data_IF_949406375551
#
_entry.id   IF_949406375551
#
_cell.length_a   1.000
_cell.length_b   1.000
_cell.length_c   1.000
_cell.angle_alpha   90.00
_cell.angle_beta   90.00
_cell.angle_gamma   90.00
#
_symmetry.space_group_name_H-M   'P 1'
#
loop_
_entity.id
_entity.type
_entity.pdbx_description
1 polymer ?
#
# COMPACT_ATOMS: atom_id res chain seq x y z
N UNK A 1 5.39 -11.56 17.33
CA UNK A 1 5.11 -10.75 15.94
C UNK A 1 4.85 -11.22 14.81
N UNK A 2 4.25 -10.86 14.06
CA UNK A 2 4.01 -11.64 12.69
C UNK A 2 4.19 -11.20 11.35
N UNK A 3 4.97 -12.15 10.88
CA UNK A 3 5.18 -11.48 9.60
C UNK A 3 4.57 -12.28 8.38
N UNK A 4 3.76 -11.14 6.86
CA UNK A 4 3.05 -11.94 6.23
C UNK A 4 3.22 -11.24 4.87
N UNK A 5 3.63 -12.08 4.41
CA UNK A 5 3.38 -11.36 2.69
C UNK A 5 2.50 -11.35 2.10
N UNK A 6 2.25 -10.46 1.33
CA UNK A 6 0.90 -9.99 0.90
C UNK A 6 1.10 -10.51 -0.70
N UNK A 7 0.99 -11.36 -1.38
CA UNK A 7 1.16 -12.17 -2.35
C UNK A 7 -0.31 -12.27 -2.88
N UNK A 8 -1.01 -11.26 -3.68
CA UNK A 8 -2.43 -10.92 -3.45
C UNK A 8 -2.24 -10.67 -5.63
N UNK A 9 -1.89 -11.51 -5.65
CA UNK A 9 -2.05 -11.47 -7.63
C UNK A 9 -3.71 -11.82 -7.92
N UNK A 10 -4.63 -12.26 -7.13
CA UNK A 10 -5.37 -12.55 -7.93
C UNK A 10 -6.79 -12.49 -7.12
N UNK A 11 -6.59 -11.63 -6.03
CA UNK A 11 -7.58 -11.17 -5.42
C UNK A 11 -8.83 -9.67 -5.74
N UNK A 12 -10.04 -9.75 -5.67
CA UNK A 12 -10.94 -8.88 -5.84
C UNK A 12 -10.89 -7.66 -4.86
N UNK A 13 -11.53 -6.06 -5.01
CA UNK A 13 -11.54 -5.52 -3.97
C UNK A 13 -11.81 -5.37 -2.62
N UNK A 14 -12.83 -6.58 -3.04
CA UNK A 14 -13.64 -6.81 -1.56
C UNK A 14 -12.78 -7.72 -0.40
N UNK A 15 -12.55 -8.80 -1.11
CA UNK A 15 -11.29 -9.68 -0.74
C UNK A 15 -9.72 -8.38 0.42
N UNK A 16 -9.32 -8.10 -0.52
CA UNK A 16 -8.64 -6.64 -0.15
C UNK A 16 -9.21 -5.95 1.16
N UNK A 17 -10.25 -5.36 1.22
CA UNK A 17 -10.83 -4.98 2.41
C UNK A 17 -11.21 -5.63 3.51
N UNK A 18 -11.39 -7.14 3.08
CA UNK A 18 -11.19 -7.86 4.07
C UNK A 18 -9.89 -7.97 5.03
N UNK A 19 -8.76 -8.59 4.42
CA UNK A 19 -7.22 -8.23 4.52
C UNK A 19 -7.09 -7.54 5.15
N UNK A 20 -7.25 -6.36 4.85
CA UNK A 20 -6.56 -5.38 5.37
C UNK A 20 -7.18 -4.65 6.75
N UNK A 21 -8.83 -4.86 6.99
CA UNK A 21 -9.93 -5.05 8.24
C UNK A 21 -9.41 -6.59 9.29
N UNK A 22 -8.83 -7.26 8.56
CA UNK A 22 -7.89 -8.45 9.19
C UNK A 22 -6.97 -8.24 10.23
N UNK A 23 -6.45 -7.37 9.41
CA UNK A 23 -4.72 -7.00 10.12
C UNK A 23 -4.89 -5.86 10.57
N UNK A 24 -5.79 -5.00 10.24
CA UNK A 24 -6.16 -3.88 11.59
C UNK A 24 -6.84 -4.61 12.61
N UNK A 25 -7.19 -5.11 12.93
CA UNK A 25 -7.74 -5.98 14.32
C UNK A 25 -6.32 -6.35 14.74
N UNK A 26 -5.83 -6.52 14.44
CA UNK A 26 -4.20 -7.42 14.94
C UNK A 26 -3.48 -6.04 16.07
N UNK A 27 -3.46 -4.54 15.49
CA UNK A 27 -2.35 -3.90 15.56
C UNK A 27 -3.17 -3.64 17.22
N UNK A 28 -1.56 -3.11 17.57
CA UNK A 28 -1.87 -3.09 19.25
C UNK A 28 -1.61 -4.03 20.10
N UNK A 29 -1.73 -5.62 19.32
CA UNK A 29 -1.76 -6.18 19.43
C UNK A 29 -0.85 -7.50 19.52
N UNK A 30 -0.03 -7.17 18.63
CA UNK A 30 1.36 -7.65 17.97
C UNK A 30 1.87 -6.63 17.61
N UNK A 31 3.38 -6.64 17.31
CA UNK A 31 4.15 -6.23 16.24
C UNK A 31 3.88 -6.98 15.30
N UNK A 32 3.25 -5.98 13.97
CA UNK A 32 3.05 -6.31 11.98
C UNK A 32 3.82 -6.18 11.45
N UNK A 33 4.86 -6.99 10.66
CA UNK A 33 5.53 -6.32 9.80
C UNK A 33 4.65 -7.11 8.30
N UNK A 34 4.44 -6.28 7.34
CA UNK A 34 3.56 -6.48 6.18
C UNK A 34 4.77 -5.89 4.94
N UNK A 35 4.62 -6.87 4.16
CA UNK A 35 5.21 -6.46 2.63
C UNK A 35 4.07 -6.36 2.01
N UNK A 36 3.78 -4.99 1.98
CA UNK A 36 2.47 -4.58 0.96
C UNK A 36 3.07 -4.45 0.06
N UNK A 37 1.91 -4.73 -1.44
CA UNK A 37 1.79 -3.90 -2.24
C UNK A 37 0.54 -2.93 -2.72
N UNK A 38 -0.34 -3.22 -1.99
CA UNK A 38 -1.79 -2.44 -1.37
C UNK A 38 -2.02 -1.35 -1.09
N UNK A 39 -2.67 -0.54 -1.32
CA UNK A 39 -2.61 1.10 -0.92
C UNK A 39 -2.88 1.05 -0.01
N UNK A 40 -4.46 0.32 0.32
CA UNK A 40 -4.86 0.72 1.69
C UNK A 40 -4.07 -0.14 3.15
N UNK A 41 -3.29 -1.17 2.38
CA UNK A 41 -2.21 -2.05 3.41
C UNK A 41 -1.25 -0.98 4.27
N UNK A 42 -0.66 -0.30 2.92
CA UNK A 42 0.34 0.95 3.20
C UNK A 42 0.19 1.93 3.91
N UNK A 43 -1.09 2.35 3.76
CA UNK A 43 -1.96 3.47 4.37
C UNK A 43 -2.28 3.36 5.84
N UNK A 44 -2.61 1.96 6.51
CA UNK A 44 -3.04 1.81 7.59
C UNK A 44 -1.56 2.06 8.77
N UNK A 45 0.08 1.29 8.08
CA UNK A 45 1.05 1.51 8.81
C UNK A 45 1.46 2.33 9.37
N UNK A 46 1.76 2.26 10.35
CA UNK A 46 2.68 3.37 11.58
C UNK A 46 3.40 3.45 11.42
N UNK A 47 4.33 2.57 10.63
CA UNK A 47 5.78 3.01 9.72
C UNK A 47 5.40 2.54 8.34
N UNK A 48 6.86 2.67 7.47
CA UNK A 48 6.69 2.36 6.55
C UNK A 48 8.22 2.30 5.98
N UNK A 49 8.60 1.25 5.92
CA UNK A 49 10.15 1.44 4.87
C UNK A 49 10.24 0.74 3.74
N UNK A 50 10.72 1.88 2.65
CA UNK A 50 10.87 1.85 0.98
C UNK A 50 12.22 0.64 1.03
N UNK A 51 12.46 -0.07 0.62
CA UNK A 51 13.59 -1.04 0.17
C UNK A 51 13.64 -0.36 -1.35
N UNK A 52 15.02 -0.10 -1.80
CA UNK A 52 15.27 -0.54 -3.34
C UNK A 52 16.77 -0.57 -2.84
N UNK A 53 16.87 -2.02 -3.96
CA UNK A 53 18.39 -2.35 -4.52
C UNK A 53 19.29 -3.14 -3.33
N UNK A 54 18.36 -3.72 -2.41
CA UNK A 54 18.51 -4.28 -1.13
C UNK A 54 19.15 -3.10 0.47
N UNK A 55 18.53 -2.10 0.17
CA UNK A 55 19.45 -1.42 1.12
C UNK A 55 17.69 -0.03 1.44
N UNK A 56 17.78 0.52 2.42
CA UNK A 56 16.82 1.25 2.96
C UNK A 56 16.72 2.42 2.31
N UNK A 57 15.89 3.44 1.60
CA UNK A 57 16.10 4.04 0.60
C UNK A 57 14.94 5.43 1.30
N UNK A 58 14.02 4.99 2.25
CA UNK A 58 13.30 5.54 2.83
C UNK A 58 12.73 5.04 4.37
N UNK A 59 12.72 6.07 5.21
CA UNK A 59 11.60 5.23 6.29
C UNK A 59 11.00 6.51 7.09
N UNK A 60 9.08 6.59 7.28
CA UNK A 60 8.96 7.15 8.33
C UNK A 60 7.18 6.91 8.04
N UNK A 61 6.52 7.22 8.74
CA UNK A 61 5.08 7.39 8.52
C UNK A 61 4.75 8.17 6.77
N UNK A 62 3.44 7.84 6.53
CA UNK A 62 2.81 7.97 5.15
C UNK A 62 2.65 9.64 4.61
N UNK A 63 2.45 10.03 5.98
CA UNK A 63 2.41 11.66 5.81
C UNK A 63 4.03 12.33 5.54
N UNK A 64 5.04 11.61 6.56
CA UNK A 64 6.23 12.12 6.00
C UNK A 64 6.99 12.12 4.85
N UNK A 65 6.46 10.27 4.33
CA UNK A 65 6.82 9.93 2.90
C UNK A 65 6.42 10.70 1.57
N UNK A 66 5.15 10.96 1.94
CA UNK A 66 4.48 11.80 0.59
C UNK A 66 4.79 13.14 0.67
N UNK A 67 5.36 13.96 2.32
CA UNK A 67 5.95 15.17 2.13
C UNK A 67 7.22 15.56 1.29
N UNK A 68 8.07 14.12 1.43
CA UNK A 68 9.17 13.76 1.02
C UNK A 68 9.56 14.17 -0.58
N UNK A 69 8.42 13.97 -1.37
CA UNK A 69 8.48 13.89 -2.72
C UNK A 69 9.53 12.64 -3.27
N UNK A 70 9.18 11.64 -2.04
CA UNK A 70 10.43 10.60 -2.58
C UNK A 70 10.15 9.06 -3.61
N UNK A 71 10.54 8.15 -3.60
CA UNK A 71 10.28 6.49 -4.14
C UNK A 71 9.14 6.45 -3.70
N UNK A 72 8.74 6.95 -2.81
CA UNK A 72 7.04 6.70 -1.74
C UNK A 72 6.32 7.35 -2.61
N UNK A 73 6.78 8.23 -2.79
CA UNK A 73 5.40 9.52 -3.43
C UNK A 73 5.30 9.22 -4.95
N UNK A 74 6.53 8.85 -5.66
CA UNK A 74 6.08 8.50 -6.56
C UNK A 74 5.07 7.19 -7.45
N UNK A 75 5.81 6.26 -6.05
CA UNK A 75 5.20 4.81 -6.14
C UNK A 75 3.59 5.02 -5.98
N UNK A 76 3.00 5.77 -4.93
CA UNK A 76 1.74 6.23 -4.88
C UNK A 76 1.07 7.07 -6.09
N UNK A 77 2.04 7.83 -6.91
CA UNK A 77 1.48 8.49 -7.59
C UNK A 77 1.02 7.59 -8.98
N UNK A 78 1.51 6.66 -9.11
CA UNK A 78 1.81 5.02 -9.89
C UNK A 78 0.74 4.37 -9.86
N UNK A 79 0.65 4.05 -8.48
CA UNK A 79 -0.79 3.17 -8.17
C UNK A 79 -1.80 4.12 -8.66
N UNK A 80 -1.89 5.31 -8.01
CA UNK A 80 -3.55 6.21 -8.43
C UNK A 80 -3.65 6.08 -9.77
N UNK A 81 -2.83 6.52 -10.78
CA UNK A 81 -2.85 6.92 -11.93
C UNK A 81 -3.25 5.23 -12.52
N UNK A 82 -3.17 4.09 -11.78
CA UNK A 82 -3.45 2.83 -12.39
C UNK A 82 -5.06 2.61 -12.04
N UNK A 83 -5.26 3.13 -10.99
CA UNK A 83 -6.77 3.36 -10.39
C UNK A 83 -7.62 4.02 -11.02
N UNK A 84 -7.39 5.20 -11.24
CA UNK A 84 -7.87 6.46 -12.38
C UNK A 84 -8.03 5.72 -13.46
N UNK A 85 -7.44 4.79 -14.36
CA UNK A 85 -7.73 4.62 -15.80
C UNK A 85 -9.10 3.56 -15.55
N UNK A 86 -10.44 4.38 -15.58
CA UNK A 86 -11.74 3.88 -15.64
C UNK A 86 -11.61 4.44 -17.50
N UNK A 87 -12.30 3.53 -18.25
CA UNK A 87 -12.48 3.71 -19.60
C UNK A 87 -13.58 4.67 -19.83
N UNK A 88 -12.83 6.19 -20.82
CA UNK A 88 -13.64 7.31 -21.26
C UNK A 88 -14.92 6.88 -21.38
N UNK A 89 -15.49 7.00 -20.95
CA UNK A 89 -17.04 6.73 -21.91
C UNK A 89 -17.00 6.55 -23.02
N UNK A 90 -17.18 6.20 -24.18
CA UNK A 90 -17.05 6.00 -25.26
C UNK A 90 -17.97 7.40 -25.86
N UNK A 91 -17.59 8.06 -26.71
CA UNK A 91 -18.02 9.02 -27.09
C UNK A 91 -19.51 8.34 -27.59
N UNK A 92 -20.59 9.09 -27.04
CA UNK A 92 -21.65 9.32 -27.73
C UNK A 92 -21.94 9.43 -29.14
N UNK A 93 -22.10 9.35 -29.90
CA UNK A 93 -22.89 9.87 -31.12
C UNK A 93 -23.79 9.28 -31.77
#
# INVERSE_FOLDING_TARGET
ILLVDEATASLDAENQAVIAQALARLRGRCTLVVIAHQLSTVAMADQIVVLDEGRIAEQGSHEQLMAGNGRYAGFIAQRQAALGWRLAPAAAS
#
